data_IF_936859179506
#
_entry.id   IF_936859179506
#
_cell.length_a   1.000
_cell.length_b   1.000
_cell.length_c   1.000
_cell.angle_alpha   90.00
_cell.angle_beta   90.00
_cell.angle_gamma   90.00
#
_symmetry.space_group_name_H-M   'P 1'
#
loop_
_entity.id
_entity.type
_entity.pdbx_description
1 polymer ?
#
# COMPACT_ATOMS: atom_id res chain seq x y z
N UNK A 1 20.41 18.48 23.45
CA UNK A 1 20.23 16.76 24.28
C UNK A 1 18.51 16.50 24.90
N UNK A 2 17.97 17.37 24.70
CA UNK A 2 16.48 17.57 24.93
C UNK A 2 15.45 17.49 23.65
N UNK A 3 16.11 17.25 22.05
CA UNK A 3 15.12 17.88 20.83
C UNK A 3 14.21 16.63 21.06
N UNK A 4 12.93 17.03 20.75
CA UNK A 4 12.02 15.99 20.88
C UNK A 4 11.06 16.41 19.68
N UNK A 5 11.34 17.84 18.90
CA UNK A 5 10.79 17.92 17.49
C UNK A 5 11.66 18.14 16.92
N UNK A 6 11.50 17.55 15.21
CA UNK A 6 12.31 18.30 14.68
C UNK A 6 11.71 18.24 13.21
N UNK A 7 10.34 18.51 13.43
CA UNK A 7 9.29 19.05 11.97
C UNK A 7 9.69 20.11 11.30
N UNK A 8 9.30 20.04 10.12
CA UNK A 8 9.95 21.29 9.41
C UNK A 8 11.60 21.45 9.50
N UNK A 9 12.36 20.86 9.85
CA UNK A 9 13.59 21.49 9.96
C UNK A 9 14.25 21.56 8.63
N UNK A 10 14.08 21.22 7.54
CA UNK A 10 15.13 21.47 6.33
C UNK A 10 13.63 21.93 5.34
N UNK A 11 12.50 22.08 5.92
CA UNK A 11 11.46 22.49 5.00
C UNK A 11 11.86 23.71 3.91
N UNK A 12 11.48 23.10 2.85
CA UNK A 12 11.61 23.67 1.46
C UNK A 12 12.90 24.31 1.17
N UNK A 13 13.90 23.55 1.54
CA UNK A 13 15.25 23.79 0.81
C UNK A 13 15.93 23.11 -0.62
N UNK A 14 14.85 23.85 -1.25
CA UNK A 14 14.76 23.46 -2.54
C UNK A 14 16.24 23.10 -3.32
N UNK A 15 17.16 23.82 -2.96
CA UNK A 15 18.66 23.88 -3.67
C UNK A 15 19.63 23.02 -3.14
N UNK A 16 19.18 22.35 -1.83
CA UNK A 16 19.97 21.62 -1.04
C UNK A 16 20.75 20.37 -1.85
N UNK A 17 21.84 20.25 -1.81
CA UNK A 17 22.27 18.93 -2.52
C UNK A 17 22.89 18.07 -2.00
N UNK A 18 23.37 18.27 -0.93
CA UNK A 18 23.68 17.64 0.08
C UNK A 18 23.53 17.95 1.45
N UNK A 19 22.81 17.14 2.55
CA UNK A 19 22.63 17.55 4.14
C UNK A 19 23.51 15.81 4.74
N UNK A 20 24.72 16.92 5.75
CA UNK A 20 25.69 15.61 6.87
C UNK A 20 24.53 16.00 8.48
N UNK A 21 23.78 14.81 8.79
CA UNK A 21 23.29 14.57 9.80
C UNK A 21 23.29 13.68 10.34
N UNK A 22 24.75 13.34 10.71
CA UNK A 22 25.62 12.10 11.10
C UNK A 22 25.54 12.38 12.65
N UNK A 23 25.51 13.95 13.15
CA UNK A 23 25.76 14.06 14.15
C UNK A 23 24.28 14.45 15.18
N UNK A 24 23.27 14.37 14.83
CA UNK A 24 21.70 14.30 15.20
C UNK A 24 21.75 13.36 16.00
N UNK A 25 20.91 13.89 17.59
CA UNK A 25 20.56 13.03 18.35
C UNK A 25 19.27 12.82 18.61
N UNK A 26 18.28 11.64 17.39
CA UNK A 26 17.42 11.65 17.57
C UNK A 26 16.58 10.78 18.56
N UNK A 27 17.12 10.14 19.46
CA UNK A 27 16.98 9.23 20.55
C UNK A 27 15.60 10.14 21.54
N UNK A 28 14.95 11.03 21.42
CA UNK A 28 14.12 11.56 22.25
C UNK A 28 13.11 12.14 21.33
N UNK A 29 13.16 12.03 20.14
CA UNK A 29 12.47 12.83 18.50
C UNK A 29 11.03 12.05 18.74
N UNK A 30 9.89 12.60 18.67
CA UNK A 30 8.58 12.31 18.50
C UNK A 30 7.79 13.09 17.58
N UNK A 31 8.51 13.87 16.84
CA UNK A 31 7.65 14.64 15.33
C UNK A 31 9.04 15.38 14.42
N UNK A 32 8.61 14.60 13.14
CA UNK A 32 9.90 14.36 12.42
C UNK A 32 8.69 14.69 10.67
N UNK A 33 7.60 15.15 10.87
CA UNK A 33 6.54 15.59 10.23
C UNK A 33 7.28 16.92 9.30
N UNK A 34 7.20 16.25 8.08
CA UNK A 34 7.79 17.33 6.63
C UNK A 34 9.42 17.63 6.65
N UNK A 35 10.31 16.90 7.36
CA UNK A 35 11.65 17.31 8.59
C UNK A 35 12.39 17.53 7.04
N UNK A 36 12.58 16.95 5.89
CA UNK A 36 12.89 17.27 4.67
C UNK A 36 12.13 17.45 3.62
N UNK A 37 10.71 18.09 3.72
CA UNK A 37 9.99 18.41 2.82
C UNK A 37 10.47 19.58 1.68
N UNK A 38 10.36 19.07 0.53
CA UNK A 38 10.56 20.34 -0.03
C UNK A 38 11.89 20.40 -0.39
N UNK A 39 12.87 19.24 -0.16
CA UNK A 39 14.41 19.27 -0.65
C UNK A 39 14.75 18.85 -1.94
N UNK A 40 13.99 19.19 -2.94
CA UNK A 40 14.08 18.97 -4.50
C UNK A 40 15.12 18.70 -5.18
N UNK A 41 16.10 19.61 -4.62
CA UNK A 41 17.60 19.25 -5.34
C UNK A 41 18.70 17.75 -4.62
N UNK A 42 18.15 17.68 -3.30
CA UNK A 42 18.94 16.09 -2.66
C UNK A 42 18.69 14.79 -2.80
N UNK A 43 19.89 14.42 -3.32
CA UNK A 43 20.20 13.16 -4.25
C UNK A 43 20.45 11.90 -3.56
N UNK A 44 20.97 11.95 -2.37
CA UNK A 44 21.29 10.92 -1.25
C UNK A 44 21.19 11.93 -0.36
N UNK A 45 21.08 10.93 1.44
CA UNK A 45 20.46 11.22 2.59
C UNK A 45 21.00 10.21 3.34
N UNK A 46 22.00 10.20 4.19
CA UNK A 46 22.62 9.17 5.28
C UNK A 46 21.31 9.59 6.57
N UNK A 47 20.55 8.51 6.47
CA UNK A 47 19.97 8.06 7.96
C UNK A 47 20.04 7.19 8.98
N UNK A 48 21.41 6.93 8.57
CA UNK A 48 21.69 5.20 9.44
C UNK A 48 22.03 5.73 11.13
N UNK A 49 21.96 6.65 11.64
CA UNK A 49 22.14 7.39 13.17
C UNK A 49 20.86 7.85 13.40
N UNK A 50 19.55 7.31 12.76
CA UNK A 50 18.32 7.79 12.80
C UNK A 50 17.92 6.45 14.01
N UNK A 51 17.21 7.11 15.22
CA UNK A 51 16.38 6.47 15.91
C UNK A 51 15.29 6.72 16.16
N UNK A 52 14.60 5.96 15.35
CA UNK A 52 12.91 6.40 15.53
C UNK A 52 12.11 5.86 16.60
N UNK A 53 12.45 5.29 17.64
CA UNK A 53 11.37 4.23 18.05
C UNK A 53 10.39 5.35 18.98
N UNK A 54 10.32 6.47 19.04
CA UNK A 54 9.47 7.13 19.84
C UNK A 54 8.68 7.79 18.93
N UNK A 55 9.33 8.15 17.66
CA UNK A 55 8.02 8.96 16.43
C UNK A 55 7.22 8.25 16.63
N UNK A 56 5.86 9.43 16.58
CA UNK A 56 4.22 9.14 16.11
C UNK A 56 3.97 9.88 15.41
N UNK A 57 5.21 10.96 14.67
CA UNK A 57 4.57 11.68 13.78
C UNK A 57 5.49 11.39 12.34
N UNK A 58 5.10 11.10 11.34
CA UNK A 58 6.18 11.28 9.86
C UNK A 58 5.53 11.64 8.73
N UNK A 59 4.27 12.08 8.62
CA UNK A 59 3.71 12.66 7.41
C UNK A 59 4.85 13.96 7.20
N UNK A 60 4.89 13.80 5.15
CA UNK A 60 5.27 14.26 4.59
C UNK A 60 6.47 14.86 4.54
N UNK A 61 7.49 13.64 5.44
CA UNK A 61 9.21 13.75 5.77
C UNK A 61 10.20 14.07 4.90
N UNK A 62 9.51 13.28 3.56
CA UNK A 62 10.03 13.32 2.10
C UNK A 62 9.68 14.06 1.09
N UNK A 63 8.12 14.46 1.45
CA UNK A 63 7.58 15.09 0.43
C UNK A 63 8.63 16.05 -0.14
N UNK A 64 8.27 15.81 -1.77
CA UNK A 64 9.20 16.57 -2.38
C UNK A 64 10.08 16.53 -3.39
N UNK A 65 10.89 15.56 -2.38
CA UNK A 65 12.43 15.06 -2.34
C UNK A 65 12.49 14.50 -4.15
N UNK A 66 12.38 15.25 -4.82
CA UNK A 66 12.45 15.10 -6.15
C UNK A 66 13.81 14.22 -6.82
N UNK A 67 14.53 14.75 -6.09
CA UNK A 67 15.67 13.96 -6.73
C UNK A 67 16.74 12.65 -6.29
N UNK A 68 15.73 12.41 -5.17
CA UNK A 68 15.75 11.14 -4.26
C UNK A 68 16.00 10.08 -5.16
N UNK A 69 16.86 9.05 -5.42
CA UNK A 69 17.09 8.10 -6.14
C UNK A 69 16.44 6.77 -5.31
N UNK A 70 17.27 6.81 -4.15
CA UNK A 70 16.76 5.69 -2.90
C UNK A 70 17.15 6.26 -1.94
N UNK A 71 16.72 5.70 -0.82
CA UNK A 71 16.65 6.09 0.90
C UNK A 71 16.51 4.39 1.67
N UNK A 72 17.71 4.56 2.30
CA UNK A 72 18.02 2.99 3.03
C UNK A 72 16.96 3.61 4.77
N UNK A 73 16.00 2.94 4.60
CA UNK A 73 14.99 3.55 6.30
C UNK A 73 15.27 1.91 6.59
N UNK A 74 16.02 1.28 6.78
CA UNK A 74 16.04 -0.45 7.59
C UNK A 74 16.24 -0.52 8.97
N UNK A 75 17.06 1.26 9.48
CA UNK A 75 16.49 1.70 11.03
C UNK A 75 15.56 1.85 11.97
N UNK A 76 14.86 2.05 10.82
CA UNK A 76 13.42 2.95 11.29
C UNK A 76 12.55 1.79 12.06
N UNK A 77 12.09 2.46 13.07
CA UNK A 77 10.72 1.89 13.67
C UNK A 77 9.90 2.47 13.98
N UNK A 78 8.67 1.84 13.12
CA UNK A 78 7.55 2.87 13.15
C UNK A 78 6.23 2.24 14.07
N UNK A 79 6.76 1.42 14.94
CA UNK A 79 5.55 1.03 16.02
C UNK A 79 4.34 1.36 16.31
N UNK A 80 5.12 2.81 16.56
CA UNK A 80 4.30 3.90 17.44
C UNK A 80 3.66 5.43 16.47
N UNK A 81 4.21 5.17 15.06
CA UNK A 81 4.10 6.48 14.23
C UNK A 81 2.26 5.96 14.04
N UNK A 82 1.25 6.95 14.21
CA UNK A 82 -0.49 7.60 13.92
C UNK A 82 -0.79 7.96 12.50
N UNK A 83 0.60 8.57 12.29
CA UNK A 83 0.28 9.91 10.95
C UNK A 83 1.59 9.27 9.47
N UNK A 84 1.35 8.68 8.87
CA UNK A 84 2.53 8.44 7.29
C UNK A 84 1.53 9.19 6.29
N UNK A 85 0.64 10.35 6.55
CA UNK A 85 -0.04 11.54 5.39
C UNK A 85 1.35 11.55 4.10
N UNK A 86 1.28 11.24 3.15
CA UNK A 86 1.98 12.00 2.06
C UNK A 86 3.58 11.51 2.12
N UNK A 87 4.04 10.89 2.89
CA UNK A 87 5.90 10.79 3.61
C UNK A 87 6.59 10.54 2.28
N UNK A 88 6.36 10.38 1.02
CA UNK A 88 6.81 9.91 0.21
C UNK A 88 6.38 11.09 -1.37
N UNK A 89 5.37 11.70 -1.00
CA UNK A 89 4.85 12.16 -2.25
C UNK A 89 5.71 13.24 -2.82
N UNK A 90 5.19 12.73 -3.97
CA UNK A 90 6.14 13.58 -5.56
C UNK A 90 7.82 13.15 -5.08
N UNK A 91 8.24 12.38 -4.14
CA UNK A 91 10.02 11.00 -4.62
C UNK A 91 10.15 11.05 -6.62
N UNK A 92 9.89 11.65 -6.72
CA UNK A 92 9.56 11.18 -8.49
C UNK A 92 10.62 10.53 -9.28
N UNK A 93 12.47 10.35 -8.31
CA UNK A 93 13.25 9.87 -8.75
C UNK A 93 13.46 8.38 -8.08
N UNK A 94 12.32 8.70 -7.18
CA UNK A 94 12.87 7.32 -6.40
C UNK A 94 12.07 5.75 -7.38
N UNK A 95 13.41 5.14 -7.53
CA UNK A 95 13.17 3.98 -8.19
C UNK A 95 12.94 2.60 -7.40
N UNK A 96 13.64 2.83 -6.43
CA UNK A 96 13.07 1.30 -5.19
C UNK A 96 13.21 2.50 -3.66
N UNK A 97 12.39 1.30 -3.00
CA UNK A 97 12.14 1.64 -1.56
C UNK A 97 11.39 0.63 -1.00
N UNK A 98 12.43 0.24 0.25
CA UNK A 98 12.01 -0.95 0.80
C UNK A 98 11.58 -0.54 2.27
N UNK A 99 10.13 -0.86 2.24
CA UNK A 99 9.28 -0.76 3.62
C UNK A 99 8.46 -2.14 4.25
N UNK A 100 9.75 -3.00 3.97
CA UNK A 100 9.08 -4.16 5.02
C UNK A 100 9.08 -3.94 6.18
N UNK A 101 9.64 -3.38 7.11
CA UNK A 101 10.18 -3.08 8.35
C UNK A 101 9.31 -2.27 8.91
N UNK A 102 7.98 -1.55 7.68
CA UNK A 102 7.31 -0.79 8.96
C UNK A 102 6.22 -1.40 9.20
N UNK A 103 5.92 -0.97 10.80
CA UNK A 103 5.08 -1.45 11.08
C UNK A 103 3.56 -0.50 11.30
N UNK A 104 2.29 -0.61 10.28
CA UNK A 104 1.87 0.58 10.39
C UNK A 104 0.19 0.35 11.24
N UNK A 105 0.43 -0.64 11.97
CA UNK A 105 -0.37 -1.53 13.33
C UNK A 105 -1.49 0.15 13.98
N UNK A 106 -0.52 0.79 14.21
CA UNK A 106 -0.94 2.05 14.67
C UNK A 106 -1.96 3.38 13.52
N UNK A 107 -0.96 3.10 12.04
CA UNK A 107 -1.56 4.39 11.34
C UNK A 107 -2.47 4.26 11.20
N UNK A 108 -3.33 5.35 11.23
CA UNK A 108 -4.69 6.46 10.73
C UNK A 108 -5.01 6.68 9.45
N UNK A 109 -3.92 7.75 9.11
CA UNK A 109 -3.81 8.14 7.80
C UNK A 109 -2.60 7.72 7.08
N UNK A 110 -3.32 7.51 5.29
CA UNK A 110 -2.24 7.16 4.74
C UNK A 110 -2.73 7.92 3.35
N UNK A 111 -3.23 8.43 3.09
CA UNK A 111 -3.27 9.62 2.06
C UNK A 111 -2.09 10.16 1.59
N UNK A 112 -2.14 9.88 0.32
CA UNK A 112 -1.10 10.62 -0.95
C UNK A 112 0.53 9.64 -0.54
N UNK A 113 0.49 8.82 0.54
CA UNK A 113 2.07 8.39 0.75
C UNK A 113 3.03 8.07 -0.27
N UNK A 114 2.63 7.17 -0.96
CA UNK A 114 3.44 7.48 -2.53
C UNK A 114 3.04 7.69 -3.60
N UNK A 115 2.08 8.85 -3.57
CA UNK A 115 1.59 9.64 -4.76
C UNK A 115 2.76 10.46 -5.50
N UNK A 116 2.75 10.22 -6.63
CA UNK A 116 3.40 11.14 -7.52
C UNK A 116 5.32 10.55 -7.91
N UNK A 117 5.48 8.87 -6.84
CA UNK A 117 6.66 8.39 -6.92
C UNK A 117 6.52 7.93 -8.54
N UNK A 118 6.86 8.42 -9.65
CA UNK A 118 6.66 8.29 -11.02
C UNK A 118 7.79 6.92 -11.34
N UNK A 119 8.51 7.19 -11.00
CA UNK A 119 10.13 6.28 -10.72
C UNK A 119 9.93 4.95 -9.96
N UNK A 120 9.21 4.85 -9.30
CA UNK A 120 8.91 3.53 -7.89
C UNK A 120 8.34 2.44 -9.34
N UNK A 121 8.78 1.12 -9.23
CA UNK A 121 8.59 -0.37 -10.29
C UNK A 121 7.71 -0.89 -9.48
N UNK A 122 8.02 -1.27 -8.34
CA UNK A 122 7.91 -2.00 -7.50
C UNK A 122 7.74 -1.93 -5.30
N UNK A 123 6.42 -2.35 -5.00
CA UNK A 123 6.69 -1.80 -3.52
C UNK A 123 6.08 -3.08 -2.84
N UNK A 124 6.74 -3.73 -2.73
CA UNK A 124 6.19 -4.45 -0.98
C UNK A 124 5.72 -4.21 0.01
N UNK A 125 4.16 -4.59 0.34
CA UNK A 125 3.51 -3.60 1.40
C UNK A 125 3.01 -5.16 1.86
N UNK A 126 3.41 -6.40 2.18
CA UNK A 126 3.13 -7.58 2.68
C UNK A 126 2.90 -7.15 4.11
N UNK A 127 3.76 -6.52 4.83
CA UNK A 127 3.73 -6.31 6.54
C UNK A 127 2.75 -4.88 6.41
N UNK A 128 2.21 -4.22 6.09
CA UNK A 128 1.31 -3.15 6.33
C UNK A 128 -0.15 -3.91 7.30
N UNK A 129 -0.19 -3.23 8.01
CA UNK A 129 -1.67 -3.17 8.84
C UNK A 129 -2.35 -2.51 8.65
N UNK A 130 -2.92 -2.25 7.67
CA UNK A 130 -4.22 -0.97 7.47
C UNK A 130 -5.68 -0.93 8.63
N UNK A 131 -5.78 -1.75 9.60
CA UNK A 131 -7.29 -2.42 10.17
C UNK A 131 -6.97 -1.42 10.72
N UNK A 132 -6.25 -0.04 11.19
CA UNK A 132 -6.98 1.29 11.64
C UNK A 132 -7.11 2.41 10.65
N UNK A 133 -6.65 2.41 9.44
CA UNK A 133 -6.69 3.45 8.52
C UNK A 133 -8.15 3.88 8.24
N UNK A 134 -8.39 5.25 8.37
CA UNK A 134 -9.40 5.94 7.80
C UNK A 134 -9.83 6.27 6.51
N UNK A 135 -8.15 6.91 5.98
CA UNK A 135 -7.89 7.37 5.09
C UNK A 135 -7.27 6.96 3.50
N UNK A 136 -7.28 6.46 2.55
CA UNK A 136 -6.35 6.15 1.99
C UNK A 136 -6.22 6.47 0.37
N UNK A 137 -6.90 8.19 0.42
CA UNK A 137 -6.95 8.95 -0.97
C UNK A 137 -5.78 9.70 -2.00
N UNK A 138 -5.59 9.18 -3.11
CA UNK A 138 -4.36 9.66 -3.34
C UNK A 138 -3.10 8.69 -3.25
N UNK A 139 -3.37 7.66 -2.25
CA UNK A 139 -2.10 6.62 -1.88
C UNK A 139 -1.01 6.36 -3.03
N UNK A 140 -1.63 5.89 -4.21
CA UNK A 140 -0.82 5.70 -4.95
C UNK A 140 -0.77 6.41 -6.55
N UNK A 141 -1.65 7.17 -6.28
CA UNK A 141 -1.82 8.19 -7.36
C UNK A 141 -0.67 8.87 -8.58
N UNK A 142 -0.79 8.50 -9.42
CA UNK A 142 0.23 8.88 -10.73
C UNK A 142 2.00 8.30 -10.25
N UNK A 143 1.63 6.80 -9.74
CA UNK A 143 3.01 6.01 -9.68
C UNK A 143 3.02 5.58 -11.26
N UNK A 144 3.55 6.13 -12.00
CA UNK A 144 3.10 5.62 -13.48
C UNK A 144 4.05 4.76 -13.78
N UNK A 145 4.83 3.91 -12.73
CA UNK A 145 5.99 2.94 -13.35
C UNK A 145 5.91 1.78 -12.35
N UNK A 146 4.90 1.73 -11.16
CA UNK A 146 4.31 1.02 -10.87
C UNK A 146 3.66 -0.48 -11.81
N UNK A 147 3.88 -1.59 -11.51
CA UNK A 147 3.60 -2.73 -12.51
C UNK A 147 2.18 -3.66 -12.22
N UNK A 148 2.44 -3.49 -10.92
CA UNK A 148 1.75 -4.36 -9.99
C UNK A 148 1.41 -4.27 -8.79
N UNK A 149 0.57 -4.39 -7.58
CA UNK A 149 0.52 -4.20 -6.36
C UNK A 149 -0.35 -5.35 -5.67
N UNK A 150 0.50 -5.56 -4.48
CA UNK A 150 -0.53 -6.73 -3.49
C UNK A 150 -1.19 -6.23 -2.19
N UNK A 151 -2.23 -5.99 -2.34
CA UNK A 151 -3.18 -5.36 -1.24
C UNK A 151 -3.99 -6.37 -0.63
N UNK A 152 -3.23 -7.76 -0.59
CA UNK A 152 -4.12 -8.52 -0.32
C UNK A 152 -3.85 -8.88 1.38
N UNK A 153 -3.56 -8.60 1.90
CA UNK A 153 -3.17 -8.27 3.72
C UNK A 153 -3.67 -6.72 4.01
N UNK A 154 -4.51 -6.05 3.17
CA UNK A 154 -5.28 -4.76 3.24
C UNK A 154 -6.94 -5.02 4.39
N UNK A 155 -7.03 -4.54 4.83
CA UNK A 155 -8.10 -4.29 5.78
C UNK A 155 -8.91 -2.88 5.40
N UNK A 156 -9.79 -2.77 4.70
CA UNK A 156 -10.27 -1.43 4.56
C UNK A 156 -11.92 -1.56 4.90
N UNK A 157 -12.26 -2.31 6.06
CA UNK A 157 -13.43 -1.97 6.77
C UNK A 157 -13.53 -0.47 7.56
N UNK A 158 -12.59 0.41 7.80
CA UNK A 158 -12.94 1.81 8.53
C UNK A 158 -12.47 2.54 7.49
N UNK A 159 -12.04 2.36 6.55
CA UNK A 159 -11.49 3.40 5.02
C UNK A 159 -12.77 4.10 4.99
N UNK A 160 -13.00 5.43 4.91
CA UNK A 160 -13.87 5.84 4.79
C UNK A 160 -13.54 6.89 3.23
N UNK A 161 -12.77 7.12 2.37
CA UNK A 161 -11.89 7.63 1.71
C UNK A 161 -11.11 7.14 1.02
N UNK A 162 -10.98 6.53 -0.50
CA UNK A 162 -10.24 5.90 -1.28
C UNK A 162 -10.00 6.67 -2.95
N UNK A 163 -10.59 8.10 -2.94
CA UNK A 163 -10.71 8.80 -3.71
C UNK A 163 -9.57 9.10 -4.34
N UNK A 164 -9.46 8.74 -5.75
CA UNK A 164 -8.38 8.91 -6.51
C UNK A 164 -7.05 7.71 -6.87
N UNK A 165 -7.25 6.63 -5.55
CA UNK A 165 -6.16 5.73 -4.85
C UNK A 165 -5.26 5.75 -6.05
N UNK A 166 -5.54 5.40 -7.38
CA UNK A 166 -4.72 4.45 -8.19
C UNK A 166 -4.64 5.32 -9.14
N UNK A 167 -5.58 6.63 -9.19
CA UNK A 167 -5.63 7.77 -10.38
C UNK A 167 -4.33 7.94 -11.28
N UNK A 168 -3.78 8.04 -12.42
CA UNK A 168 -2.50 8.12 -13.43
C UNK A 168 -1.70 7.25 -13.13
N UNK A 169 -2.01 6.01 -12.52
CA UNK A 169 -0.95 4.58 -12.23
C UNK A 169 -1.30 3.63 -14.14
N UNK A 170 -0.28 4.52 -14.76
CA UNK A 170 -0.47 4.05 -16.48
C UNK A 170 -0.17 2.84 -16.82
N UNK A 171 1.09 2.46 -15.63
CA UNK A 171 1.69 1.15 -16.41
C UNK A 171 1.03 0.03 -15.45
N UNK A 172 0.17 0.27 -14.43
CA UNK A 172 -0.71 -1.01 -13.81
C UNK A 172 -1.38 -1.83 -14.06
N UNK A 173 -0.78 -3.12 -14.29
CA UNK A 173 -1.60 -4.33 -15.05
C UNK A 173 -2.66 -4.91 -14.13
N UNK A 174 -2.11 -5.11 -12.94
CA UNK A 174 -2.44 -6.05 -11.97
C UNK A 174 -2.51 -5.32 -10.16
N UNK A 175 -3.77 -5.73 -9.68
CA UNK A 175 -4.14 -5.20 -8.52
C UNK A 175 -4.34 -6.78 -7.80
N UNK A 176 -3.82 -7.12 -6.81
CA UNK A 176 -4.10 -8.35 -6.07
C UNK A 176 -5.06 -7.90 -5.14
N UNK A 177 -5.57 -8.96 -4.28
CA UNK A 177 -6.57 -8.43 -3.29
C UNK A 177 -7.35 -9.70 -2.24
N UNK A 178 -7.86 -9.50 -1.41
CA UNK A 178 -8.60 -10.66 -0.92
C UNK A 178 -10.37 -10.58 -0.70
N UNK A 179 -10.49 -11.52 -0.77
CA UNK A 179 -12.15 -11.70 -1.10
C UNK A 179 -13.08 -10.66 -0.50
N UNK A 180 -12.80 -9.68 0.45
CA UNK A 180 -13.23 -8.92 1.71
C UNK A 180 -13.23 -7.53 1.05
N UNK A 181 -12.71 -7.13 -0.21
CA UNK A 181 -13.38 -6.18 -0.92
C UNK A 181 -14.57 -5.35 -1.58
N UNK A 182 -15.64 -5.78 -0.63
CA UNK A 182 -17.16 -5.34 -1.25
C UNK A 182 -17.95 -4.24 -0.12
N UNK A 183 -17.36 -4.23 0.77
CA UNK A 183 -18.31 -3.05 1.83
C UNK A 183 -18.40 -1.28 1.20
N UNK A 184 -18.35 -1.60 -0.07
CA UNK A 184 -18.18 -0.09 -0.99
C UNK A 184 -19.42 1.03 -0.36
N UNK A 185 -20.42 0.89 0.41
CA UNK A 185 -21.62 1.91 1.00
C UNK A 185 -20.93 3.12 1.72
N UNK A 186 -19.53 3.22 2.08
CA UNK A 186 -19.27 3.97 2.94
C UNK A 186 -17.83 5.19 2.17
N UNK A 187 -17.72 4.48 0.97
CA UNK A 187 -16.46 5.66 0.75
C UNK A 187 -16.36 6.27 -0.44
N UNK A 188 -16.15 7.50 -0.62
CA UNK A 188 -16.78 8.98 -1.46
C UNK A 188 -15.55 8.40 -2.64
N UNK A 189 -16.42 8.23 -3.99
CA UNK A 189 -16.38 7.77 -5.05
C UNK A 189 -16.43 8.60 -5.77
N UNK A 190 -15.12 8.93 -6.36
CA UNK A 190 -14.58 9.39 -7.66
C UNK A 190 -13.40 9.17 -8.17
N UNK A 191 -13.13 8.73 -9.19
CA UNK A 191 -11.96 8.75 -10.11
C UNK A 191 -10.81 7.59 -9.46
N UNK A 192 -10.78 6.94 -8.94
CA UNK A 192 -10.42 5.81 -8.14
C UNK A 192 -8.88 4.89 -9.54
N UNK A 193 -9.77 4.72 -10.53
CA UNK A 193 -9.00 4.32 -11.19
C UNK A 193 -8.78 4.99 -12.61
N UNK A 194 -8.75 6.32 -12.69
CA UNK A 194 -8.80 7.03 -13.39
C UNK A 194 -7.74 6.90 -14.91
N UNK A 195 -7.56 7.08 -15.83
CA UNK A 195 -6.35 6.93 -16.71
C UNK A 195 -5.47 5.44 -15.79
N UNK A 196 -5.86 4.56 -15.40
CA UNK A 196 -5.17 3.15 -15.60
C UNK A 196 -5.09 2.29 -16.21
N UNK A 197 -5.05 2.82 -17.33
CA UNK A 197 -5.39 2.21 -18.99
C UNK A 197 -4.83 0.71 -19.14
N UNK A 198 -3.55 0.19 -19.02
CA UNK A 198 -3.50 -0.87 -18.66
C UNK A 198 -3.96 -1.95 -17.75
N UNK A 199 -4.48 -1.14 -17.05
CA UNK A 199 -5.31 -2.31 -15.84
C UNK A 199 -6.24 -3.60 -16.08
N UNK A 200 -6.45 -4.45 -16.06
CA UNK A 200 -6.92 -6.01 -16.09
C UNK A 200 -7.31 -6.30 -15.09
N UNK A 201 -8.60 -6.47 -14.63
CA UNK A 201 -9.10 -7.15 -13.53
C UNK A 201 -9.02 -8.75 -14.09
N UNK A 202 -9.75 -9.78 -13.60
CA UNK A 202 -9.22 -11.23 -13.96
C UNK A 202 -10.29 -11.55 -15.33
N UNK A 203 -11.66 -10.53 -15.18
CA UNK A 203 -11.96 -11.30 -16.81
C UNK A 203 -12.76 -9.33 -17.10
N UNK A 204 -11.91 -8.71 -16.89
CA UNK A 204 -12.36 -7.15 -17.07
C UNK A 204 -11.32 -6.37 -17.23
N UNK A 205 -11.37 -5.96 -18.92
CA UNK A 205 -10.02 -5.13 -19.19
C UNK A 205 -10.81 -3.34 -18.71
N UNK A 206 -10.19 -2.40 -19.03
CA UNK A 206 -9.96 -1.53 -18.04
C UNK A 206 -11.49 -0.45 -19.51
N UNK A 207 -12.14 0.56 -18.89
CA UNK A 207 -12.82 1.47 -19.26
C UNK A 207 -12.47 2.73 -18.88
N UNK A 208 -12.53 3.92 -19.25
CA UNK A 208 -12.52 4.93 -18.84
C UNK A 208 -14.00 5.84 -18.57
N UNK A 209 -15.05 5.09 -18.66
CA UNK A 209 -16.19 5.36 -18.12
C UNK A 209 -16.75 4.19 -16.81
N UNK A 210 -15.70 4.02 -16.29
CA UNK A 210 -15.87 2.76 -15.27
C UNK A 210 -14.40 2.95 -14.17
N UNK A 211 -14.68 3.82 -13.97
CA UNK A 211 -13.39 4.61 -12.80
C UNK A 211 -13.63 4.52 -11.24
N UNK A 212 -14.32 4.31 -10.97
CA UNK A 212 -15.06 4.38 -9.82
C UNK A 212 -14.18 3.53 -8.57
N UNK A 213 -14.73 3.10 -7.26
CA UNK A 213 -14.59 2.14 -6.15
C UNK A 213 -15.61 1.16 -6.41
N UNK A 214 -16.50 1.11 -7.29
CA UNK A 214 -17.40 0.03 -7.74
C UNK A 214 -16.30 -0.92 -8.36
N UNK A 215 -15.20 -0.75 -9.54
CA UNK A 215 -14.22 -1.47 -10.19
C UNK A 215 -13.32 -1.71 -9.29
N UNK A 216 -13.00 -1.77 -7.84
CA UNK A 216 -12.24 -2.32 -6.65
C UNK A 216 -12.67 -3.43 -6.16
N UNK A 217 -13.32 -4.49 -7.17
CA UNK A 217 -14.15 -5.82 -7.34
C UNK A 217 -13.15 -7.10 -7.81
N UNK A 218 -12.89 -8.32 -7.15
CA UNK A 218 -12.03 -8.89 -7.34
C UNK A 218 -12.77 -9.82 -8.70
N UNK A 219 -14.25 -10.21 -8.75
CA UNK A 219 -15.27 -10.59 -9.51
C UNK A 219 -15.43 -9.75 -11.20
N UNK A 220 -16.13 -8.68 -10.72
CA UNK A 220 -16.45 -7.57 -12.10
C UNK A 220 -15.46 -6.03 -12.17
N UNK A 221 -14.81 -6.10 -11.78
CA UNK A 221 -13.71 -5.26 -11.48
C UNK A 221 -12.44 -5.37 -11.85
N UNK A 222 -11.31 -4.87 -11.66
CA UNK A 222 -9.99 -4.30 -12.24
C UNK A 222 -9.62 -4.96 -10.93
N UNK A 223 -9.62 -5.49 -9.69
CA UNK A 223 -8.93 -6.51 -9.18
C UNK A 223 -8.86 -7.79 -9.38
N UNK A 224 -7.84 -8.56 -9.05
CA UNK A 224 -6.97 -9.96 -9.16
C UNK A 224 -7.50 -10.30 -7.80
N UNK A 225 -8.20 -11.37 -7.40
CA UNK A 225 -8.30 -12.25 -6.10
C UNK A 225 -6.90 -13.45 -6.12
N UNK A 226 -6.06 -12.96 -5.04
CA UNK A 226 -5.02 -13.74 -4.43
C UNK A 226 -5.57 -14.82 -3.68
N UNK A 227 -5.66 -15.89 -4.34
CA UNK A 227 -6.33 -17.14 -3.47
C UNK A 227 -4.64 -17.51 -2.86
N UNK A 228 -5.24 -16.96 -1.04
CA UNK A 228 -4.41 -17.60 -0.73
C UNK A 228 -5.00 -18.89 -0.10
N UNK A 229 -4.76 -20.26 -0.35
CA UNK A 229 -5.10 -21.39 -0.31
C UNK A 229 -6.03 -22.12 0.30
N UNK A 230 -6.70 -21.00 1.11
CA UNK A 230 -7.68 -21.27 2.35
C UNK A 230 -8.22 -19.78 2.60
N UNK A 231 -9.11 -19.44 1.85
CA UNK A 231 -10.12 -18.46 2.73
C UNK A 231 -10.94 -19.05 3.30
N UNK A 232 -11.07 -18.83 4.40
CA UNK A 232 -12.26 -19.09 5.55
C UNK A 232 -13.77 -18.61 4.56
N UNK A 233 -14.05 -20.19 3.99
CA UNK A 233 -15.44 -20.25 3.77
C UNK A 233 -16.19 -19.98 4.83
N UNK A 234 -17.24 -18.73 4.25
CA UNK A 234 -18.26 -18.59 4.91
C UNK A 234 -18.93 -19.40 5.43
N UNK A 235 -19.24 -19.32 6.85
CA UNK A 235 -19.77 -20.75 7.70
C UNK A 235 -21.94 -20.79 7.13
N UNK A 236 -21.76 -21.34 6.13
CA UNK A 236 -23.40 -21.51 6.16
C UNK A 236 -23.39 -22.72 4.70
N UNK A 237 -22.71 -23.74 4.98
CA UNK A 237 -23.36 -25.45 4.64
C UNK A 237 -23.97 -26.25 5.47
N UNK A 238 -24.72 -26.22 6.13
CA UNK A 238 -25.52 -27.27 7.01
C UNK A 238 -25.14 -28.63 6.68
N UNK A 239 -24.81 -29.52 7.67
CA UNK A 239 -24.29 -31.26 7.22
C UNK A 239 -25.14 -31.41 6.42
N UNK A 240 -24.14 -32.45 5.51
CA UNK A 240 -24.52 -33.70 4.76
C UNK A 240 -24.64 -33.43 3.57
N UNK A 241 -23.40 -33.06 2.81
CA UNK A 241 -22.47 -33.34 1.17
C UNK A 241 -21.25 -32.96 1.00
N UNK A 242 -20.36 -33.80 0.98
CA UNK A 242 -19.28 -34.24 0.29
C UNK A 242 -19.03 -33.39 -0.58
N UNK A 243 -19.01 -32.17 -1.49
CA UNK A 243 -18.88 -31.35 -1.76
C UNK A 243 -17.32 -31.21 -2.05
N UNK A 244 -17.04 -31.56 -3.47
CA UNK A 244 -15.09 -31.29 -3.64
C UNK A 244 -15.08 -29.80 -4.37
N UNK A 245 -14.18 -29.65 -4.43
CA UNK A 245 -13.91 -28.01 -5.07
C UNK A 245 -12.37 -28.62 -5.53
N UNK A 246 -11.56 -27.51 -6.64
CA UNK A 246 -10.63 -27.63 -7.11
C UNK A 246 -9.99 -26.36 -6.38
N UNK A 247 -8.76 -26.41 -6.95
CA UNK A 247 -7.90 -24.99 -6.29
C UNK A 247 -7.96 -23.79 -6.26
N UNK A 248 -9.07 -23.62 -7.25
CA UNK A 248 -9.83 -22.58 -8.08
C UNK A 248 -11.00 -22.19 -7.58
N UNK A 249 -11.56 -23.17 -6.86
CA UNK A 249 -12.72 -22.66 -6.12
C UNK A 249 -14.18 -23.42 -6.69
N UNK A 250 -13.50 -24.55 -7.99
CA UNK A 250 -14.69 -24.72 -9.03
C UNK A 250 -14.60 -25.94 -8.69
N UNK A 251 -16.17 -26.16 -8.25
CA UNK A 251 -16.89 -27.42 -7.83
C UNK A 251 -16.97 -28.69 -8.72
N UNK A 252 -16.36 -29.50 -8.59
CA UNK A 252 -15.25 -30.60 -9.13
C UNK A 252 -16.56 -32.43 -8.48
N UNK A 253 -16.26 -33.45 -9.49
CA UNK A 253 -17.38 -34.55 -9.14
C UNK A 253 -15.66 -36.01 -8.86
N UNK A 254 -16.59 -36.60 -8.52
CA UNK A 254 -15.61 -38.13 -7.88
C UNK A 254 -14.65 -38.22 -9.56
N UNK A 255 -14.69 -37.88 -10.60
CA UNK A 255 -13.61 -38.26 -11.36
C UNK A 255 -12.61 -37.75 -11.90
N UNK A 256 -12.83 -36.22 -10.61
CA UNK A 256 -11.49 -35.32 -10.75
C UNK A 256 -10.35 -35.63 -10.61
N UNK A 257 -8.99 -36.25 -11.00
CA UNK A 257 -7.85 -36.27 -10.21
C UNK A 257 -7.12 -35.12 -10.26
N UNK A 258 -6.59 -34.93 -9.34
CA UNK A 258 -5.72 -33.70 -8.19
C UNK A 258 -5.72 -33.14 -6.93
N UNK A 259 -5.43 -32.47 -6.81
CA UNK A 259 -5.81 -31.85 -5.21
C UNK A 259 -7.23 -31.00 -5.45
N UNK A 260 -8.07 -31.92 -4.18
CA UNK A 260 -9.32 -31.07 -4.24
C UNK A 260 -9.10 -30.52 -2.68
N UNK A 261 -9.91 -29.77 -2.44
CA UNK A 261 -10.82 -29.38 -1.23
C UNK A 261 -11.82 -29.97 -0.52
N UNK A 262 -12.28 -30.15 0.37
CA UNK A 262 -13.40 -30.73 0.81
C UNK A 262 -13.49 -30.29 2.23
N UNK A 263 -14.60 -30.08 2.59
CA UNK A 263 -14.79 -29.42 4.37
C UNK A 263 -13.05 -28.58 5.07
N UNK A 264 -12.96 -27.81 4.11
CA UNK A 264 -11.50 -26.61 4.39
C UNK A 264 -10.28 -27.00 4.62
N UNK A 265 -10.32 -28.61 4.10
CA UNK A 265 -9.05 -29.27 4.08
C UNK A 265 -8.94 -30.16 2.72
N UNK A 266 -7.44 -30.29 2.43
CA UNK A 266 -6.80 -30.50 1.03
C UNK A 266 -6.63 -32.21 0.67
N UNK A 267 -6.73 -32.61 -0.08
CA UNK A 267 -7.34 -34.10 -0.42
C UNK A 267 -6.54 -34.44 -1.78
N UNK A 268 -6.20 -35.41 -1.87
CA UNK A 268 -5.54 -35.75 -3.62
C UNK A 268 -6.56 -36.73 -3.44
N UNK A 269 -7.52 -36.48 -4.73
CA UNK A 269 -8.57 -36.72 -5.25
C UNK A 269 -8.10 -38.31 -6.60
N UNK A 270 -7.59 -39.53 -6.62
CA UNK A 270 -6.54 -40.24 -7.39
C UNK A 270 -7.70 -41.00 -8.43
#
# INVERSE_FOLDING_TARGET
>A
ENVTDMSGMFYGCETLTSLDVSNFNTQKVTNMNGMFEGCKALTSLDLSNFNTRHVTEMGSMFEDCQALTSLDLSNFNTQNVTYMRGMFENCKALTSLDVSNFNTKNVTDMNYMFSGCKALTSLDLSKFNTRKVTNMSYMFFGCKSLTSLDLSNFNTKNVTDMSCMFSGCTSLTTIFCNSNWNDRYKIYDSFMFNNCTKLKGTNTAYNANKTGIKMANPTTGYFTSKTTGIDHVKTVDQAGDSKAYDLSGRRVNESYKGIVIKNGKKYIQK
#
